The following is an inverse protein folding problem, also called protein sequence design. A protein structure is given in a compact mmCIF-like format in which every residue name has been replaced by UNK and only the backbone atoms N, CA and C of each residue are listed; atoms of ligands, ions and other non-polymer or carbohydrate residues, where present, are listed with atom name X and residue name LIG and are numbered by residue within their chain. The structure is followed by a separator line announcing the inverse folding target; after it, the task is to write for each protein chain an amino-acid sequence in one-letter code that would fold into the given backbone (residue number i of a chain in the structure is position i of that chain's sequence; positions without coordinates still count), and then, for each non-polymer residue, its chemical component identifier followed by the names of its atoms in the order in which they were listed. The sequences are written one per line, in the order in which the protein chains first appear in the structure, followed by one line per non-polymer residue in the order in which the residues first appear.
data_IF_223005620655
#
_entry.id   IF_223005620655
#
_cell.length_a   1.000
_cell.length_b   1.000
_cell.length_c   1.000
_cell.angle_alpha   90.00
_cell.angle_beta   90.00
_cell.angle_gamma   90.00
#
_symmetry.space_group_name_H-M   'P 1'
#
loop_
_entity.id
_entity.type
_entity.pdbx_description
1 polymer ?
#
# COMPACT_ATOMS: atom_id res chain seq x y z
N UNK A 1 4.80 37.15 14.13
CA UNK A 1 4.29 36.03 14.03
C UNK A 1 4.77 35.52 15.25
N UNK A 2 4.17 34.96 16.38
CA UNK A 2 4.94 34.29 17.19
C UNK A 2 5.98 32.90 17.01
N UNK A 3 7.38 32.77 17.63
CA UNK A 3 8.04 32.04 17.50
C UNK A 3 7.36 30.54 17.48
N UNK A 4 6.81 29.74 18.06
CA UNK A 4 5.68 28.72 18.48
C UNK A 4 5.11 28.52 17.25
N UNK A 5 4.19 29.23 16.42
CA UNK A 5 3.35 29.80 15.25
C UNK A 5 4.56 29.44 14.20
N UNK A 6 5.21 30.40 13.80
CA UNK A 6 6.35 29.75 12.63
C UNK A 6 7.01 28.33 12.86
N UNK A 7 7.31 28.07 14.17
CA UNK A 7 7.58 26.87 14.26
C UNK A 7 6.79 25.28 13.77
N UNK A 8 5.15 25.85 14.49
CA UNK A 8 4.41 24.43 14.00
C UNK A 8 4.14 25.03 12.19
N UNK A 9 4.09 26.10 11.81
CA UNK A 9 3.92 26.23 10.32
C UNK A 9 4.91 25.35 9.55
N UNK A 10 6.55 25.61 9.78
CA UNK A 10 7.43 24.79 9.30
C UNK A 10 7.27 23.36 9.33
N UNK A 11 6.81 22.42 10.77
CA UNK A 11 6.97 21.48 10.81
C UNK A 11 5.70 20.73 10.15
N UNK A 12 4.51 21.31 9.93
CA UNK A 12 3.46 20.90 9.06
C UNK A 12 3.86 20.94 7.79
N UNK A 13 4.46 21.84 7.23
CA UNK A 13 4.99 22.19 5.71
C UNK A 13 6.09 21.24 5.52
N UNK A 14 6.97 20.93 6.40
CA UNK A 14 7.87 19.69 6.29
C UNK A 14 7.13 18.29 5.81
N UNK A 15 5.76 17.90 7.04
CA UNK A 15 5.67 16.85 7.01
C UNK A 15 4.80 16.84 5.63
N UNK A 16 4.28 17.44 5.43
CA UNK A 16 3.13 17.36 4.02
C UNK A 16 4.55 17.00 2.64
N UNK A 17 5.42 18.03 2.94
CA UNK A 17 6.27 17.56 1.56
C UNK A 17 7.07 16.32 1.76
N UNK A 18 7.63 15.95 2.87
CA UNK A 18 7.74 14.57 3.02
C UNK A 18 6.35 13.38 2.68
N UNK A 19 5.57 13.52 3.03
CA UNK A 19 4.28 12.93 2.45
C UNK A 19 4.08 12.83 0.97
N UNK A 20 4.51 13.46 0.39
CA UNK A 20 4.54 14.13 -1.14
C UNK A 20 5.31 13.17 -1.93
N UNK A 21 6.65 13.75 -1.27
CA UNK A 21 7.90 12.86 -1.71
C UNK A 21 7.20 11.42 -1.46
N UNK A 22 7.16 10.86 -0.50
CA UNK A 22 6.96 9.36 -0.16
C UNK A 22 5.94 8.84 -1.17
N UNK A 23 4.66 9.70 -1.63
CA UNK A 23 3.60 9.29 -2.41
C UNK A 23 4.30 9.43 -4.09
N UNK A 24 5.11 10.09 -4.52
CA UNK A 24 6.01 10.35 -5.62
C UNK A 24 6.39 9.18 -5.72
N UNK A 25 7.64 8.83 -4.77
CA UNK A 25 8.49 7.07 -4.77
C UNK A 25 7.12 6.28 -5.06
N UNK A 26 6.50 6.22 -4.53
CA UNK A 26 5.77 4.90 -4.56
C UNK A 26 4.86 4.69 -5.65
N UNK A 27 4.51 6.06 -6.43
CA UNK A 27 3.83 5.88 -7.44
C UNK A 27 4.86 5.18 -8.33
N UNK A 28 6.45 5.40 -8.28
CA UNK A 28 7.46 4.60 -9.32
C UNK A 28 7.75 3.64 -9.05
N UNK A 29 7.75 3.48 -8.01
CA UNK A 29 8.09 1.54 -7.74
C UNK A 29 6.89 1.09 -7.96
N UNK A 30 5.62 1.35 -7.93
CA UNK A 30 3.95 1.10 -8.08
C UNK A 30 4.17 0.69 -10.10
N UNK A 31 4.99 1.70 -10.61
CA UNK A 31 4.53 1.43 -11.90
C UNK A 31 6.23 0.77 -12.49
N UNK A 32 7.29 0.68 -11.87
CA UNK A 32 8.11 -0.25 -12.42
C UNK A 32 8.20 -1.62 -11.81
N UNK A 33 7.97 -1.96 -10.41
CA UNK A 33 7.48 -3.03 -9.97
C UNK A 33 6.03 -3.92 -10.59
N UNK A 34 5.24 -2.96 -11.13
CA UNK A 34 4.07 -3.57 -12.32
C UNK A 34 4.65 -3.88 -13.84
N UNK A 35 5.54 -3.40 -14.15
CA UNK A 35 6.22 -3.81 -15.48
C UNK A 35 7.22 -4.68 -15.02
N UNK A 36 8.07 -5.19 -14.21
CA UNK A 36 8.67 -6.25 -14.05
C UNK A 36 7.65 -7.58 -14.06
N UNK A 37 6.80 -7.09 -13.31
CA UNK A 37 5.92 -8.43 -13.12
C UNK A 37 4.94 -8.76 -14.37
N UNK A 38 4.47 -7.95 -15.26
CA UNK A 38 4.89 -7.76 -16.73
C UNK A 38 5.19 -8.31 -17.84
N UNK A 39 6.72 -8.39 -17.41
CA UNK A 39 8.00 -9.05 -18.14
C UNK A 39 8.18 -10.40 -17.64
N UNK A 40 7.79 -10.73 -16.20
CA UNK A 40 8.15 -11.75 -15.98
C UNK A 40 6.81 -12.98 -16.50
N UNK A 41 5.74 -12.26 -16.23
CA UNK A 41 4.22 -13.00 -16.33
C UNK A 41 4.32 -13.41 -18.09
N UNK A 42 4.46 -12.69 -18.90
CA UNK A 42 5.48 -13.02 -20.57
C UNK A 42 5.82 -13.80 -20.74
N UNK A 43 7.38 -13.70 -19.86
CA UNK A 43 8.47 -14.10 -20.24
C UNK A 43 8.05 -15.96 -19.80
N UNK A 44 7.00 -16.57 -18.83
CA UNK A 44 6.40 -17.65 -18.24
C UNK A 44 5.79 -18.16 -18.93
N UNK A 45 4.99 -17.51 -19.50
CA UNK A 45 3.74 -17.55 -20.52
C UNK A 45 2.44 -18.04 -19.29
N UNK A 46 2.53 -16.87 -18.25
CA UNK A 46 1.44 -17.40 -17.17
C UNK A 46 0.64 -15.82 -17.05
N UNK A 47 -0.16 -16.33 -16.22
CA UNK A 47 -1.25 -14.91 -15.81
C UNK A 47 -0.62 -13.96 -14.96
N UNK A 48 -0.80 -12.93 -15.40
CA UNK A 48 -0.88 -11.54 -14.04
C UNK A 48 -1.92 -11.37 -13.49
N UNK A 49 -1.63 -11.57 -12.02
CA UNK A 49 -2.60 -11.30 -10.79
C UNK A 49 -2.23 -10.30 -10.34
N UNK A 50 -3.06 -9.17 -10.61
CA UNK A 50 -3.19 -8.07 -9.25
C UNK A 50 -3.94 -7.92 -8.13
N UNK A 51 -3.03 -8.26 -7.14
CA UNK A 51 -4.12 -7.86 -6.04
C UNK A 51 -4.12 -6.05 -5.69
N UNK A 52 -5.13 -6.16 -5.33
CA UNK A 52 -5.57 -4.61 -4.80
C UNK A 52 -5.79 -3.73 -6.27
N UNK A 53 -6.93 -3.13 -6.04
CA UNK A 53 -7.75 -1.97 -7.12
C UNK A 53 -6.67 -1.10 -7.73
N UNK A 54 -6.61 -1.39 -8.67
CA UNK A 54 -5.32 0.27 -9.42
C UNK A 54 -6.14 1.50 -9.31
N UNK A 55 -7.43 1.65 -9.27
CA UNK A 55 -8.15 2.72 -8.87
C UNK A 55 -8.57 3.38 -7.45
N UNK A 56 -8.39 2.45 -6.59
CA UNK A 56 -8.73 2.76 -5.29
C UNK A 56 -8.39 3.59 -4.55
N UNK A 57 -6.68 3.92 -4.86
CA UNK A 57 -6.13 4.73 -3.78
C UNK A 57 -6.65 6.43 -4.54
N UNK A 58 -6.23 7.13 -3.08
CA UNK A 58 -6.85 8.87 -3.58
C UNK A 58 -5.91 9.60 -4.49
N UNK A 59 -4.53 8.98 -4.75
CA UNK A 59 -3.49 9.69 -5.52
C UNK A 59 -4.19 9.05 -7.03
N UNK A 60 -4.59 7.45 -7.22
CA UNK A 60 -5.22 7.01 -8.27
C UNK A 60 -6.19 7.08 -9.00
N UNK A 61 -6.96 7.94 -8.16
CA UNK A 61 -8.66 8.36 -9.14
C UNK A 61 -7.68 9.32 -10.23
N UNK A 62 -6.85 9.78 -9.53
CA UNK A 62 -6.43 10.92 -11.07
C UNK A 62 -5.68 10.53 -12.05
N UNK A 63 -4.35 9.32 -11.68
CA UNK A 63 -3.42 8.91 -12.25
C UNK A 63 -3.20 7.35 -12.40
N UNK A 64 -3.46 6.48 -12.69
CA UNK A 64 -3.22 5.44 -13.00
C UNK A 64 -1.89 4.98 -12.07
N UNK A 65 -0.74 4.23 -11.24
CA UNK A 65 0.18 3.95 -11.63
C UNK A 65 0.56 2.47 -12.29
N UNK A 66 -0.17 1.29 -12.15
CA UNK A 66 -0.32 0.26 -12.86
C UNK A 66 -1.23 -0.69 -13.44
N UNK A 67 -1.61 -1.22 -14.11
CA UNK A 67 -2.53 -1.88 -14.78
C UNK A 67 -3.64 -2.72 -14.04
N UNK A 68 -4.61 -3.76 -14.74
CA UNK A 68 -4.86 -4.64 -14.55
C UNK A 68 -4.84 -6.12 -13.99
N UNK A 69 -3.73 -6.17 -15.03
CA UNK A 69 -2.92 -7.48 -15.18
C UNK A 69 -4.22 -8.21 -15.93
N UNK A 70 -4.37 -9.51 -16.38
CA UNK A 70 -4.98 -10.85 -16.57
C UNK A 70 -6.12 -10.68 -15.63
N UNK A 71 -6.15 -10.79 -13.96
CA UNK A 71 -6.93 -10.55 -13.31
C UNK A 71 -6.73 -9.71 -11.82
N UNK A 72 -7.56 -9.10 -11.50
CA UNK A 72 -7.32 -8.13 -10.49
C UNK A 72 -8.60 -8.78 -9.54
N UNK A 73 -7.85 -8.91 -8.55
CA UNK A 73 -8.62 -9.70 -7.16
C UNK A 73 -8.65 -8.15 -6.02
N UNK A 74 -9.49 -7.85 -5.12
CA UNK A 74 -9.72 -7.07 -4.38
C UNK A 74 -10.70 -7.49 -3.88
N UNK A 75 -10.46 -7.11 -2.15
CA UNK A 75 -11.84 -7.53 -1.42
C UNK A 75 -13.36 -6.54 -1.70
N UNK A 76 -13.17 -5.23 -2.55
CA UNK A 76 -14.65 -4.43 -2.76
C UNK A 76 -14.59 -4.48 -4.53
N UNK A 77 -13.85 -5.59 -5.19
CA UNK A 77 -14.02 -5.70 -6.44
C UNK A 77 -12.83 -4.28 -6.87
N UNK A 78 -12.84 -4.14 -8.20
CA UNK A 78 -11.75 -3.76 -9.44
C UNK A 78 -13.39 -3.32 -10.24
N UNK A 79 -13.71 -2.01 -10.51
CA UNK A 79 -14.89 -2.00 -11.92
C UNK A 79 -14.27 -1.38 -12.74
N UNK A 80 -13.28 -0.96 -12.54
CA UNK A 80 -12.39 -0.26 -13.94
C UNK A 80 -11.54 -1.28 -14.50
N UNK A 81 -11.66 -2.59 -14.07
CA UNK A 81 -10.58 -4.10 -14.59
C UNK A 81 -11.63 -4.68 -15.45
N UNK A 82 -11.44 -5.34 -16.57
CA UNK A 82 -12.01 -6.13 -17.31
C UNK A 82 -12.46 -7.43 -16.77
N UNK A 83 -10.92 -8.15 -15.08
CA UNK A 83 -12.06 -9.00 -15.23
C UNK A 83 -11.55 -8.84 -14.07
N UNK A 84 -12.73 -9.05 -13.15
CA UNK A 84 -12.18 -8.75 -11.34
C UNK A 84 -12.68 -10.00 -10.30
N UNK A 85 -11.87 -10.20 -9.42
CA UNK A 85 -12.42 -11.19 -8.70
C UNK A 85 -12.78 -10.71 -7.39
N UNK A 86 -13.63 -10.07 -6.78
CA UNK A 86 -13.60 -10.19 -5.19
C UNK A 86 -13.83 -10.72 -4.20
N UNK A 87 -12.69 -10.77 -3.87
CA UNK A 87 -12.00 -11.69 -2.69
C UNK A 87 -11.60 -11.33 -1.66
N UNK A 88 -11.20 -11.58 -0.55
CA UNK A 88 -10.61 -11.41 1.11
C UNK A 88 -8.95 -11.82 0.29
N UNK A 89 -8.06 -11.67 0.26
CA UNK A 89 -6.88 -12.64 -0.14
C UNK A 89 -6.51 -13.51 0.83
N UNK A 90 -7.02 -13.20 2.43
CA UNK A 90 -7.05 -13.44 3.77
C UNK A 90 -7.63 -15.30 4.10
N UNK A 91 -8.36 -15.51 3.12
CA UNK A 91 -9.61 -16.23 2.86
C UNK A 91 -9.34 -17.18 1.72
N UNK A 92 -8.30 -16.96 0.93
CA UNK A 92 -7.69 -18.33 0.28
C UNK A 92 -8.31 -20.18 0.31
N UNK A 93 -8.46 -20.53 -0.69
CA UNK A 93 -8.33 -20.51 -1.57
C UNK A 93 -8.87 -19.24 -2.72
N UNK A 94 -8.59 -18.75 -3.48
CA UNK A 94 -9.23 -18.05 -4.19
C UNK A 94 -9.70 -18.49 -5.33
N UNK A 95 -11.23 -18.92 -5.81
CA UNK A 95 -11.75 -20.01 -6.97
C UNK A 95 -11.01 -19.11 -8.28
N UNK A 96 -10.52 -20.24 -9.42
CA UNK A 96 -9.92 -20.00 -10.81
C UNK A 96 -8.55 -19.48 -10.45
N UNK A 97 -8.03 -19.21 -9.79
CA UNK A 97 -6.68 -19.36 -9.73
C UNK A 97 -6.11 -20.36 -8.42
N UNK A 98 -5.68 -21.53 -9.80
CA UNK A 98 -4.45 -22.60 -8.99
C UNK A 98 -3.03 -22.08 -8.23
N UNK A 99 -2.74 -23.36 -7.74
CA UNK A 99 -1.31 -23.63 -7.41
C UNK A 99 -0.30 -23.02 -8.77
N UNK A 100 0.55 -22.43 -7.69
CA UNK A 100 1.73 -21.86 -9.22
C UNK A 100 1.46 -21.62 -10.62
N UNK A 101 0.16 -21.01 -10.69
CA UNK A 101 -0.33 -20.55 -12.16
C UNK A 101 0.15 -19.06 -12.59
N UNK A 102 0.25 -18.60 -11.50
CA UNK A 102 0.41 -17.13 -12.43
C UNK A 102 1.37 -15.97 -12.02
N UNK A 103 1.84 -15.26 -12.30
CA UNK A 103 2.80 -14.01 -11.85
C UNK A 103 1.97 -13.26 -11.10
N UNK A 104 1.96 -12.65 -9.72
CA UNK A 104 1.45 -11.83 -8.59
C UNK A 104 1.89 -10.77 -8.31
N UNK A 105 1.38 -9.73 -8.49
CA UNK A 105 1.66 -8.14 -8.47
C UNK A 105 0.58 -7.60 -7.10
N UNK A 106 1.13 -6.88 -6.08
CA UNK A 106 0.54 -6.88 -4.60
C UNK A 106 1.08 -5.50 -4.68
N UNK A 107 -0.25 -4.76 -4.48
CA UNK A 107 0.57 -3.05 -4.34
C UNK A 107 -0.27 -2.24 -3.25
N UNK A 108 0.19 -2.05 -2.25
CA UNK A 108 -0.37 -1.86 -1.05
C UNK A 108 -1.79 -1.82 -0.48
N UNK A 109 -1.56 -3.44 -0.04
CA UNK A 109 -2.42 -4.15 -0.21
C UNK A 109 -2.29 -4.76 1.78
N UNK A 110 -1.63 -5.42 1.88
CA UNK A 110 -0.84 -5.92 2.69
C UNK A 110 -0.88 -5.26 4.43
N UNK A 111 -1.03 -3.74 3.99
CA UNK A 111 -0.70 -3.00 5.36
C UNK A 111 -2.30 -3.31 5.89
N UNK A 112 -3.46 -3.73 5.03
CA UNK A 112 -4.80 -3.72 5.60
C UNK A 112 -5.69 -4.85 5.83
N UNK A 113 -4.82 -5.75 5.50
CA UNK A 113 -5.11 -7.32 5.57
C UNK A 113 -5.68 -7.44 6.78
N UNK A 114 -6.78 -8.46 7.26
CA UNK A 114 -6.77 -8.50 8.60
C UNK A 114 -5.82 -9.86 9.50
N UNK A 115 -5.06 -10.71 8.56
CA UNK A 115 -4.49 -12.24 8.74
C UNK A 115 -3.48 -11.87 7.28
N UNK A 116 -2.10 -11.49 7.87
CA UNK A 116 -0.94 -11.30 6.92
C UNK A 116 -0.28 -12.24 6.65
N UNK A 117 0.05 -13.20 7.78
CA UNK A 117 0.50 -14.47 7.05
C UNK A 117 -0.75 -15.26 6.22
N UNK A 118 -1.61 -15.58 6.38
CA UNK A 118 -2.77 -15.93 5.52
C UNK A 118 -2.80 -15.01 4.10
N UNK A 119 -2.73 -14.14 4.09
CA UNK A 119 -2.46 -13.28 2.60
C UNK A 119 -1.59 -13.81 1.63
N UNK A 120 0.08 -14.02 2.55
CA UNK A 120 1.02 -13.92 2.27
C UNK A 120 1.11 -15.27 1.89
N UNK A 121 0.60 -16.78 2.69
CA UNK A 121 0.28 -17.97 2.36
C UNK A 121 -0.57 -17.88 1.10
N UNK A 122 -1.58 -17.43 0.67
CA UNK A 122 -2.69 -17.44 -0.38
C UNK A 122 -1.59 -17.07 -1.68
N UNK A 123 -0.71 -15.82 -1.88
CA UNK A 123 0.44 -14.77 -2.52
C UNK A 123 1.36 -15.90 -3.38
N UNK A 124 1.73 -16.72 -1.86
CA UNK A 124 2.82 -17.44 -2.24
C UNK A 124 2.16 -19.16 -2.97
N UNK A 125 0.93 -19.75 -2.49
CA UNK A 125 0.57 -20.46 -3.38
C UNK A 125 0.38 -20.50 -4.64
N UNK A 126 -0.48 -19.15 -5.30
CA UNK A 126 -1.36 -18.77 -6.52
C UNK A 126 0.27 -18.76 -7.22
N UNK A 127 1.32 -18.08 -6.82
CA UNK A 127 2.73 -17.71 -7.23
C UNK A 127 3.55 -18.52 -7.29
N UNK A 128 3.43 -20.18 -6.58
CA UNK A 128 4.68 -20.82 -6.55
C UNK A 128 6.22 -20.69 -6.48
N UNK A 129 6.67 -19.52 -6.57
CA UNK A 129 7.63 -19.13 -5.97
C UNK A 129 7.83 -17.31 -5.60
N UNK A 130 8.63 -17.32 -4.89
CA UNK A 130 8.88 -15.72 -4.67
C UNK A 130 9.50 -15.01 -5.64
N UNK A 131 10.21 -15.56 -6.70
CA UNK A 131 10.62 -15.08 -7.77
C UNK A 131 8.91 -14.67 -9.23
N UNK A 132 8.37 -14.76 -8.51
CA UNK A 132 6.96 -14.45 -9.23
C UNK A 132 5.95 -13.74 -8.52
N UNK A 133 6.10 -13.45 -7.16
CA UNK A 133 6.16 -12.13 -6.21
C UNK A 133 6.52 -10.97 -6.50
N UNK A 134 5.67 -9.78 -6.75
CA UNK A 134 6.37 -7.99 -7.12
C UNK A 134 5.27 -7.63 -6.07
N UNK A 135 6.02 -7.19 -4.76
CA UNK A 135 5.53 -6.25 -3.83
C UNK A 135 5.49 -5.07 -3.47
N UNK A 136 5.08 -3.96 -3.90
CA UNK A 136 5.29 -2.30 -3.09
C UNK A 136 4.06 -2.44 -1.93
N UNK A 137 4.91 -1.59 -0.92
CA UNK A 137 4.24 -1.11 0.37
C UNK A 137 4.25 0.15 0.56
N UNK A 138 3.70 0.40 1.30
CA UNK A 138 3.33 1.77 1.70
C UNK A 138 4.63 2.50 2.89
N UNK A 139 5.26 3.14 2.42
CA UNK A 139 6.75 3.38 3.33
C UNK A 139 6.47 3.18 4.80
N UNK A 140 7.27 2.74 5.31
CA UNK A 140 6.59 1.97 7.03
C UNK A 140 6.80 3.53 7.74
N UNK A 141 7.63 4.75 7.43
CA UNK A 141 7.77 5.78 8.38
C UNK A 141 6.90 6.78 8.06
N UNK A 142 5.71 6.71 7.30
CA UNK A 142 4.33 7.30 6.81
C UNK A 142 3.90 7.80 7.50
N UNK A 143 3.25 9.36 7.64
CA UNK A 143 2.04 9.16 8.66
C UNK A 143 0.51 8.11 7.45
N UNK A 144 0.57 8.09 6.24
CA UNK A 144 -0.23 7.24 5.65
C UNK A 144 0.33 5.78 6.11
N UNK A 145 1.31 5.45 6.40
CA UNK A 145 1.17 3.87 6.45
C UNK A 145 0.42 3.52 8.49
N UNK A 146 0.84 5.01 8.66
CA UNK A 146 -0.16 5.04 10.42
C UNK A 146 -1.54 5.20 10.46
N UNK A 147 -1.94 6.13 9.42
CA UNK A 147 -2.84 6.71 9.97
C UNK A 147 -4.69 6.37 8.27
N UNK A 148 -3.99 5.96 7.51
CA UNK A 148 -4.86 5.67 6.40
C UNK A 148 -5.86 4.84 6.79
N UNK A 149 -7.20 4.75 6.50
CA UNK A 149 -8.12 3.73 6.95
C UNK A 149 -8.08 2.95 6.59
N UNK A 150 -8.02 2.04 8.03
CA UNK A 150 -8.04 -0.08 7.70
C UNK A 150 -6.29 0.09 8.30
N UNK A 151 -5.70 1.10 7.93
CA UNK A 151 -4.27 0.40 8.29
C UNK A 151 -3.80 -0.30 9.62
N UNK A 152 -3.60 -1.77 9.56
CA UNK A 152 -3.22 -2.69 10.59
C UNK A 152 -1.67 -2.76 10.40
N UNK A 153 -1.12 -3.14 9.15
CA UNK A 153 0.40 -2.98 9.37
C UNK A 153 1.01 -2.35 8.77
N UNK A 154 2.30 -2.27 9.12
CA UNK A 154 3.19 -1.45 8.22
C UNK A 154 4.90 -1.82 8.52
N UNK A 155 5.17 -1.86 7.15
CA UNK A 155 6.87 -2.64 7.40
C UNK A 155 7.16 -2.82 5.77
N UNK A 156 8.17 -3.68 5.21
CA UNK A 156 8.35 -4.22 3.89
C UNK A 156 8.77 -5.68 3.71
N UNK A 157 7.64 -5.76 2.50
CA UNK A 157 7.96 -6.90 2.24
C UNK A 157 8.66 -7.24 0.87
N UNK A 158 10.04 -8.41 0.48
CA UNK A 158 10.60 -7.93 -0.48
C UNK A 158 11.12 -9.47 -1.06
N UNK A 159 10.88 -10.24 -2.46
CA UNK A 159 11.47 -11.08 -2.62
C UNK A 159 12.46 -10.87 -3.95
N UNK A 160 13.48 -11.38 -2.78
CA UNK A 160 15.00 -11.50 -3.50
C UNK A 160 15.82 -12.57 -3.84
N UNK A 161 16.55 -13.72 -4.79
CA UNK A 161 17.39 -14.48 -4.85
C UNK A 161 16.39 -15.91 -4.31
N UNK A 162 15.22 -15.89 -4.77
CA UNK A 162 14.44 -16.87 -4.54
C UNK A 162 13.78 -17.08 -2.79
N UNK A 163 14.05 -15.92 -2.08
CA UNK A 163 13.71 -15.99 -1.21
C UNK A 163 12.58 -14.70 -0.60
N UNK A 164 11.33 -14.93 0.00
CA UNK A 164 10.65 -13.64 0.43
C UNK A 164 11.25 -13.32 2.11
N UNK A 165 11.00 -11.84 2.11
CA UNK A 165 11.79 -11.51 3.26
C UNK A 165 10.43 -10.74 3.89
N UNK A 166 9.64 -10.44 5.46
CA UNK A 166 8.86 -10.24 5.06
C UNK A 166 8.87 -9.71 6.93
N UNK A 167 9.05 -7.58 6.89
CA UNK A 167 9.20 -7.58 8.03
C UNK A 167 8.48 -6.45 8.33
N UNK A 168 7.35 -6.88 8.71
CA UNK A 168 6.05 -6.54 8.65
C UNK A 168 5.54 -5.68 10.45
N UNK A 169 4.80 -4.83 11.25
CA UNK A 169 5.12 -4.34 12.54
C UNK A 169 3.32 -4.12 11.99
N UNK A 170 2.47 -4.38 13.41
CA UNK A 170 1.06 -3.95 13.59
C UNK A 170 1.30 -2.66 14.27
N UNK A 171 0.11 -1.96 13.46
CA UNK A 171 0.24 -0.49 13.98
C UNK A 171 -1.14 -0.64 15.12
N UNK A 172 -0.62 -0.42 15.94
CA UNK A 172 -1.89 -0.40 17.42
C UNK A 172 -2.30 1.32 17.28
N UNK A 173 -3.61 1.08 18.21
CA UNK A 173 -4.43 2.42 18.76
C UNK A 173 -3.20 3.55 19.38
N UNK A 174 -2.60 3.38 19.82
CA UNK A 174 -1.43 4.12 20.99
C UNK A 174 -0.84 4.94 19.77
N UNK A 175 -0.21 4.31 19.22
CA UNK A 175 0.17 5.24 17.69
C UNK A 175 -0.08 5.94 17.00
N UNK A 176 -1.54 5.60 16.64
CA UNK A 176 -2.26 6.44 15.97
C UNK A 176 -2.78 7.55 16.56
N UNK A 177 -3.32 7.46 18.21
CA UNK A 177 -3.77 8.15 19.01
C UNK A 177 -2.18 9.57 18.73
N UNK A 178 -1.36 8.93 19.51
CA UNK A 178 -0.44 9.97 19.80
C UNK A 178 0.22 10.46 18.15
N UNK A 179 0.14 10.23 17.04
CA UNK A 179 0.27 10.83 15.87
C UNK A 179 -0.74 12.02 15.45
N UNK A 180 -1.72 11.41 15.86
CA UNK A 180 -3.61 12.46 15.48
C UNK A 180 -2.89 13.53 16.55
N UNK A 181 -2.60 12.93 17.79
CA UNK A 181 -2.58 14.14 19.00
C UNK A 181 -1.39 14.82 18.17
N UNK A 182 -0.12 15.13 18.09
CA UNK A 182 0.68 15.30 18.11
C UNK A 182 0.55 16.22 16.61
N UNK A 183 -0.13 15.86 15.61
CA UNK A 183 -0.76 16.63 14.78
C UNK A 183 -1.57 17.29 14.55
N UNK A 184 -2.67 17.54 15.75
CA UNK A 184 -3.72 18.14 16.02
C UNK A 184 -3.13 18.82 17.05
N UNK A 185 -2.00 18.77 17.92
CA UNK A 185 -1.48 20.25 18.80
C UNK A 185 -0.25 20.62 17.65
N UNK A 186 0.28 20.20 16.81
CA UNK A 186 0.79 21.15 15.73
C UNK A 186 -0.30 22.24 15.23
N UNK A 187 -1.34 21.71 14.37
CA UNK A 187 -2.35 22.34 13.67
C UNK A 187 -2.78 23.63 14.76
N UNK A 188 -3.38 23.68 15.90
CA UNK A 188 -3.85 24.38 16.60
C UNK A 188 -3.03 25.08 17.42
N UNK A 189 -1.73 24.94 17.41
CA UNK A 189 -0.76 25.84 17.37
C UNK A 189 -0.06 27.01 16.34
N UNK A 190 -0.08 26.50 15.10
CA UNK A 190 0.11 26.61 13.72
C UNK A 190 -1.07 28.02 13.75
N UNK A 191 -2.42 27.65 13.99
CA UNK A 191 -3.58 28.30 13.41
C UNK A 191 -4.67 29.08 14.52
N UNK A 192 -4.27 28.89 15.83
CA UNK A 192 -4.97 29.49 16.73
C UNK A 192 -5.14 30.84 16.66
N UNK A 193 -6.28 31.11 16.59
CA UNK A 193 -6.80 32.53 16.51
C UNK A 193 -6.90 33.52 17.57
N UNK A 194 -5.72 34.42 17.52
CA UNK A 194 -5.31 35.47 18.96
C UNK A 194 -6.98 36.09 18.93
N UNK A 195 -7.28 35.96 20.16
CA UNK A 195 -8.73 36.54 20.36
C UNK A 195 -8.69 37.93 20.02
N UNK A 196 -9.84 38.52 19.75
CA UNK A 196 -10.30 39.40 19.59
C UNK A 196 -9.80 40.77 20.88
N UNK A 197 -8.82 41.32 21.17
CA UNK A 197 -8.93 42.45 22.31
C UNK A 197 -9.56 43.01 21.83
#
# INVERSE_FOLDING_TARGET
MSLPKLAARVVLGYVGLVEGTAALIRFRERTAAFHAAVERAAALGRRLVVIGDPDAGMHTRLLRAYGCGDVCVDLNGCPKCPVTVVADITRGPIPDLADDSAVVFVSCVLEYVGDLDAALREIARIAGSPDNVFVVNVQPWTLTARLYPGARWRGTVSSSDGVQTVAMRPVGLDEKLLVTGALGLALATAFWPRGRR
#
